data_IF_886661727410
#
_entry.id   IF_886661727410
#
_cell.length_a   1.000
_cell.length_b   1.000
_cell.length_c   1.000
_cell.angle_alpha   90.00
_cell.angle_beta   90.00
_cell.angle_gamma   90.00
#
_symmetry.space_group_name_H-M   'P 1'
#
loop_
_entity.id
_entity.type
_entity.pdbx_description
1 polymer ?
#
# COMPACT_ATOMS: atom_id res chain seq x y z
N UNK A 1 19.52 -43.99 -17.95
CA UNK A 1 19.93 -43.27 -16.80
C UNK A 1 19.98 -41.43 -17.15
N UNK A 2 20.50 -41.45 -18.34
CA UNK A 2 20.70 -40.13 -18.55
C UNK A 2 19.30 -39.16 -19.15
N UNK A 3 18.47 -39.80 -19.58
CA UNK A 3 16.59 -39.89 -19.88
C UNK A 3 16.00 -38.74 -18.68
N UNK A 4 16.28 -40.24 -17.29
CA UNK A 4 15.82 -39.76 -16.34
C UNK A 4 16.13 -38.50 -15.66
N UNK A 5 17.28 -37.98 -15.26
CA UNK A 5 18.03 -36.81 -15.14
C UNK A 5 17.86 -35.76 -15.41
N UNK A 6 17.59 -36.02 -17.33
CA UNK A 6 17.12 -34.50 -17.89
C UNK A 6 15.29 -34.18 -17.37
N UNK A 7 14.67 -35.46 -17.75
CA UNK A 7 13.20 -35.13 -17.14
C UNK A 7 13.03 -34.80 -15.58
N UNK A 8 14.04 -35.19 -14.46
CA UNK A 8 13.97 -34.49 -13.07
C UNK A 8 14.37 -33.54 -13.42
N UNK A 9 15.16 -32.85 -14.17
CA UNK A 9 15.87 -31.44 -13.63
C UNK A 9 14.45 -30.45 -14.83
N UNK A 10 13.72 -31.01 -15.62
CA UNK A 10 12.68 -30.17 -16.42
C UNK A 10 12.04 -29.79 -15.75
N UNK A 11 11.40 -31.03 -14.79
CA UNK A 11 10.25 -31.14 -13.57
C UNK A 11 10.53 -30.05 -12.44
N UNK A 12 11.54 -29.90 -12.23
CA UNK A 12 12.51 -29.24 -10.83
C UNK A 12 12.35 -27.43 -11.59
N UNK A 13 12.57 -27.26 -12.95
CA UNK A 13 13.01 -26.12 -13.59
C UNK A 13 11.51 -25.44 -13.78
N UNK A 14 10.22 -26.33 -14.25
CA UNK A 14 9.32 -26.16 -14.50
C UNK A 14 8.01 -25.93 -12.86
N UNK A 15 8.71 -26.73 -11.75
CA UNK A 15 7.89 -26.21 -10.65
C UNK A 15 8.74 -24.89 -10.00
N UNK A 16 9.95 -24.80 -10.36
CA UNK A 16 10.30 -23.54 -9.84
C UNK A 16 9.97 -21.92 -10.48
N UNK A 17 9.54 -22.38 -12.15
CA UNK A 17 8.66 -21.75 -12.69
C UNK A 17 7.65 -21.37 -12.15
N UNK A 18 6.45 -21.92 -12.05
CA UNK A 18 5.76 -21.74 -11.62
C UNK A 18 5.19 -21.01 -10.48
N UNK A 19 6.64 -21.41 -9.47
CA UNK A 19 6.94 -20.90 -7.97
C UNK A 19 7.32 -19.10 -8.05
N UNK A 20 7.88 -18.80 -9.11
CA UNK A 20 8.18 -17.49 -9.73
C UNK A 20 6.90 -16.68 -10.22
N UNK A 21 5.89 -17.43 -11.42
CA UNK A 21 4.62 -16.86 -11.49
C UNK A 21 3.69 -16.28 -10.35
N UNK A 22 3.76 -17.27 -9.34
CA UNK A 22 2.40 -16.68 -7.99
C UNK A 22 2.99 -15.53 -7.23
N UNK A 23 4.73 -15.86 -7.31
CA UNK A 23 5.52 -14.21 -6.77
C UNK A 23 5.18 -12.65 -7.51
N UNK A 24 5.03 -13.10 -8.67
CA UNK A 24 5.09 -11.62 -9.29
C UNK A 24 3.68 -10.48 -8.82
N UNK A 25 4.03 -9.53 -7.42
CA UNK A 25 3.98 -8.61 -7.27
C UNK A 25 4.73 -7.80 -8.42
N UNK A 26 3.47 -6.69 -8.71
CA UNK A 26 3.61 -5.79 -10.20
C UNK A 26 4.56 -5.03 -9.57
N UNK A 27 5.78 -5.30 -9.26
CA UNK A 27 7.36 -4.41 -8.54
C UNK A 27 7.28 -3.25 -10.05
N UNK A 28 6.40 -2.30 -10.20
CA UNK A 28 6.64 -1.03 -10.87
C UNK A 28 8.01 -0.58 -10.06
N UNK A 29 8.74 -0.98 -11.24
CA UNK A 29 10.33 -0.40 -11.19
C UNK A 29 10.52 0.99 -11.63
N UNK A 30 9.51 1.72 -12.19
CA UNK A 30 9.40 2.98 -12.27
C UNK A 30 8.39 4.12 -11.50
N UNK A 31 8.82 3.67 -10.43
CA UNK A 31 7.56 4.40 -9.16
C UNK A 31 6.92 5.43 -9.13
N UNK A 32 6.12 4.89 -10.35
CA UNK A 32 4.88 5.96 -10.66
C UNK A 32 3.44 4.99 -10.04
N UNK A 33 2.55 6.07 -9.47
CA UNK A 33 1.39 5.77 -8.93
C UNK A 33 0.47 5.16 -10.29
N UNK A 34 -0.49 3.44 -10.09
CA UNK A 34 -0.84 3.26 -11.02
C UNK A 34 -2.15 2.68 -11.03
N UNK A 35 -2.77 3.39 -9.41
CA UNK A 35 -4.12 3.27 -9.07
C UNK A 35 -4.52 4.06 -8.46
N UNK A 36 -5.38 4.81 -8.58
CA UNK A 36 -5.75 6.04 -7.80
C UNK A 36 -7.34 5.64 -7.53
N UNK A 37 -7.81 5.93 -5.87
CA UNK A 37 -8.77 5.59 -5.55
C UNK A 37 -9.35 7.24 -5.80
N UNK A 38 -10.45 7.30 -6.00
CA UNK A 38 -11.14 8.84 -6.57
C UNK A 38 -12.77 8.99 -5.95
N UNK A 39 -12.47 10.03 -4.87
CA UNK A 39 -13.61 10.86 -4.58
C UNK A 39 -14.13 12.10 -4.71
N UNK A 40 -15.43 12.45 -4.78
CA UNK A 40 -15.92 13.73 -5.25
C UNK A 40 -16.45 14.47 -3.79
N UNK A 41 -15.61 15.53 -3.76
CA UNK A 41 -15.83 16.48 -2.45
C UNK A 41 -16.33 18.04 -2.74
N UNK A 42 -17.48 18.46 -2.73
CA UNK A 42 -17.78 19.68 -3.36
C UNK A 42 -17.40 19.67 -4.96
N UNK A 43 -16.74 20.80 -5.44
CA UNK A 43 -16.10 21.29 -7.28
C UNK A 43 -15.05 20.80 -7.35
N UNK A 44 -14.72 19.08 -6.18
CA UNK A 44 -12.97 18.70 -6.35
C UNK A 44 -13.45 16.97 -6.72
N UNK A 45 -13.00 16.54 -7.85
CA UNK A 45 -12.97 15.21 -7.74
C UNK A 45 -11.46 14.76 -7.06
N UNK A 46 -10.90 14.44 -5.86
CA UNK A 46 -10.02 13.77 -5.22
C UNK A 46 -9.43 12.42 -5.18
N UNK A 47 -7.85 12.45 -6.16
CA UNK A 47 -7.96 10.82 -6.72
C UNK A 47 -6.70 10.72 -5.96
N UNK A 48 -6.50 9.94 -4.53
CA UNK A 48 -5.40 9.11 -3.91
C UNK A 48 -4.82 8.05 -4.29
N UNK A 49 -3.48 8.09 -4.63
CA UNK A 49 -2.50 7.11 -4.94
C UNK A 49 -1.82 6.88 -3.78
N UNK A 50 -1.19 5.57 -3.95
CA UNK A 50 -0.61 4.67 -2.91
C UNK A 50 0.50 3.99 -3.27
N UNK A 51 1.88 4.03 -2.43
CA UNK A 51 2.90 3.28 -2.64
C UNK A 51 3.46 2.64 -1.51
N UNK A 52 3.57 1.44 -1.39
CA UNK A 52 2.80 0.17 -2.50
C UNK A 52 1.61 0.65 -2.49
N UNK A 53 0.44 0.12 -3.65
CA UNK A 53 -0.29 0.13 -3.48
C UNK A 53 -1.74 -0.89 -2.60
N UNK A 54 -0.58 -1.45 -2.40
CA UNK A 54 -1.16 -2.79 -1.20
C UNK A 54 -0.68 -1.81 0.28
N UNK A 55 -0.60 -0.73 0.87
CA UNK A 55 0.32 -0.70 2.53
C UNK A 55 0.07 -1.88 3.02
N UNK A 56 1.38 -1.76 3.49
CA UNK A 56 1.93 -3.12 4.83
C UNK A 56 2.44 -1.70 6.32
N UNK A 57 2.41 -2.46 7.13
CA UNK A 57 2.92 -1.94 8.18
C UNK A 57 4.33 -1.30 7.76
N UNK A 58 4.61 -0.16 8.20
CA UNK A 58 6.02 0.99 8.04
C UNK A 58 5.68 2.44 7.04
N UNK A 59 6.41 2.26 6.34
CA UNK A 59 6.53 3.52 5.33
C UNK A 59 6.25 3.44 4.23
N UNK A 60 5.14 4.57 4.21
CA UNK A 60 4.53 4.43 2.32
C UNK A 60 4.54 5.99 2.48
N UNK A 61 4.27 6.05 0.82
CA UNK A 61 3.79 7.61 0.40
C UNK A 61 2.67 7.61 -0.58
N UNK A 62 2.32 9.25 0.13
CA UNK A 62 1.18 8.99 -0.74
C UNK A 62 0.85 9.90 -1.94
N UNK A 63 0.50 9.66 -3.49
CA UNK A 63 0.15 11.12 -4.44
C UNK A 63 -1.34 10.79 -4.66
N UNK A 64 -1.17 12.58 -4.99
CA UNK A 64 -3.05 12.94 -4.94
C UNK A 64 -2.88 13.99 -6.14
N UNK A 65 -3.94 13.63 -6.66
CA UNK A 65 -4.19 14.76 -7.92
C UNK A 65 -5.83 14.93 -7.28
N UNK A 66 -5.67 16.19 -7.85
CA UNK A 66 -7.02 17.07 -8.08
C UNK A 66 -7.60 17.85 -8.80
N UNK A 67 -8.68 17.26 -9.28
CA UNK A 67 -9.41 17.92 -10.77
C UNK A 67 -10.92 18.51 -10.35
N UNK A 68 -10.85 19.60 -10.96
CA UNK A 68 -12.23 20.32 -11.15
C UNK A 68 -13.29 19.82 -11.51
N UNK A 69 -14.09 19.36 -10.73
CA UNK A 69 -15.29 18.67 -11.47
C UNK A 69 -16.01 19.37 -12.71
N UNK A 70 -16.06 20.60 -12.95
CA UNK A 70 -16.77 21.09 -13.84
C UNK A 70 -15.85 21.72 -14.77
N UNK A 71 -14.54 22.26 -14.85
CA UNK A 71 -13.50 22.18 -15.87
C UNK A 71 -12.57 20.44 -16.26
N UNK A 72 -13.33 19.54 -15.50
CA UNK A 72 -12.08 18.35 -15.79
C UNK A 72 -10.49 18.80 -15.48
N UNK A 73 -10.13 20.08 -15.48
CA UNK A 73 -8.82 20.53 -15.39
C UNK A 73 -8.45 20.49 -14.06
N UNK A 74 -7.07 19.84 -13.95
CA UNK A 74 -6.23 19.82 -12.36
C UNK A 74 -6.20 21.10 -11.93
N UNK A 75 -6.45 21.45 -10.52
CA UNK A 75 -6.11 22.06 -10.27
C UNK A 75 -4.65 22.47 -9.09
N UNK A 76 -4.18 23.66 -9.87
CA UNK A 76 -2.96 24.16 -9.63
C UNK A 76 -2.89 25.20 -8.63
N UNK A 77 -1.59 25.22 -7.59
CA UNK A 77 -1.32 25.24 -6.48
C UNK A 77 -2.22 25.58 -5.43
N UNK A 78 -2.87 24.52 -5.15
CA UNK A 78 -4.03 24.53 -3.69
C UNK A 78 -3.68 23.64 -2.75
N UNK A 79 -3.59 24.15 -1.61
CA UNK A 79 -3.02 24.11 -0.37
C UNK A 79 -4.05 23.00 0.06
N UNK A 80 -3.19 21.40 0.05
CA UNK A 80 -3.26 20.33 0.45
C UNK A 80 -2.96 19.77 1.57
N UNK A 81 -3.58 19.45 2.52
CA UNK A 81 -3.08 18.51 3.94
C UNK A 81 -3.45 17.21 4.23
N UNK A 82 -3.03 16.29 4.70
CA UNK A 82 -3.24 15.03 5.02
C UNK A 82 -2.90 15.18 6.27
N UNK A 83 -4.45 14.44 6.95
CA UNK A 83 -4.59 13.35 8.36
C UNK A 83 -4.98 12.01 8.36
N UNK A 84 -4.61 11.72 9.18
CA UNK A 84 -5.29 10.42 9.42
C UNK A 84 -5.76 9.57 11.06
N UNK A 85 -6.66 8.77 10.93
CA UNK A 85 -7.07 8.37 12.34
C UNK A 85 -6.79 7.08 11.84
N UNK A 86 -6.57 6.02 12.91
CA UNK A 86 -6.67 4.85 12.80
C UNK A 86 -5.16 3.92 13.91
N UNK A 87 -5.85 2.18 14.02
CA UNK A 87 -6.52 1.58 13.26
C UNK A 87 -7.65 1.91 13.65
N UNK A 88 -9.15 1.94 12.53
CA UNK A 88 -10.75 2.37 13.09
C UNK A 88 -10.91 0.33 13.70
N UNK A 89 -11.82 0.82 14.33
CA UNK A 89 -12.15 -0.13 14.88
C UNK A 89 -12.91 -1.14 14.17
N UNK A 90 -13.47 -2.43 13.73
CA UNK A 90 -14.20 -3.08 13.23
C UNK A 90 -15.18 -3.38 13.62
N UNK A 91 -16.36 -3.63 13.25
CA UNK A 91 -17.49 -4.57 13.72
C UNK A 91 -17.23 -5.87 13.29
N UNK A 92 -17.87 -6.98 13.56
CA UNK A 92 -17.68 -8.52 12.94
C UNK A 92 -18.22 -8.82 11.32
N UNK A 93 -19.19 -7.67 11.21
CA UNK A 93 -19.56 -7.52 9.58
C UNK A 93 -17.83 -6.87 8.85
N UNK A 94 -16.89 -6.15 9.29
CA UNK A 94 -15.95 -5.59 9.23
C UNK A 94 -16.10 -3.87 9.17
N UNK A 95 -17.57 -3.08 9.75
CA UNK A 95 -17.77 -2.10 9.30
C UNK A 95 -16.99 -1.13 10.43
N UNK A 96 -17.23 0.19 10.58
CA UNK A 96 -16.01 1.18 11.28
C UNK A 96 -17.45 0.79 12.04
N UNK A 97 -16.81 0.93 13.20
CA UNK A 97 -17.42 1.52 14.90
C UNK A 97 -17.30 3.03 15.32
N UNK A 98 -18.31 3.79 15.72
CA UNK A 98 -17.78 5.16 16.05
C UNK A 98 -17.81 5.99 14.54
N UNK A 99 -18.25 5.98 13.11
CA UNK A 99 -18.31 6.90 12.43
C UNK A 99 -19.50 7.06 12.20
N UNK A 100 -20.80 6.32 12.67
CA UNK A 100 -21.90 6.10 12.23
C UNK A 100 -23.06 6.54 13.22
N UNK A 101 -22.91 7.97 13.85
CA UNK A 101 -23.80 8.81 15.03
C UNK A 101 -23.73 10.08 14.99
N UNK A 102 -23.66 10.99 13.82
CA UNK A 102 -23.96 12.43 14.44
C UNK A 102 -24.75 13.02 14.42
N UNK A 103 -25.89 12.89 14.46
CA UNK A 103 -27.53 13.07 13.85
C UNK A 103 -28.32 12.67 14.49
N UNK A 104 -28.25 11.91 15.66
CA UNK A 104 -29.85 11.91 16.51
C UNK A 104 -29.34 11.19 18.20
N UNK A 105 -29.63 11.79 19.01
CA UNK A 105 -29.63 11.85 20.47
C UNK A 105 -28.64 12.96 20.94
N UNK A 106 -28.81 14.20 20.78
CA UNK A 106 -29.10 15.12 21.59
C UNK A 106 -30.37 14.77 23.27
N UNK A 107 -29.92 13.75 23.79
CA UNK A 107 -31.19 13.28 25.11
C UNK A 107 -30.63 12.03 26.11
N UNK A 108 -29.65 12.23 26.98
CA UNK A 108 -30.00 12.03 27.89
C UNK A 108 -28.85 12.33 28.81
N UNK A 109 -28.54 12.98 29.56
CA UNK A 109 -27.18 13.13 30.26
C UNK A 109 -27.12 12.46 31.63
N UNK A 110 -26.84 11.48 31.90
CA UNK A 110 -26.37 10.80 33.99
C UNK A 110 -25.61 9.15 33.61
N UNK A 111 -24.94 9.24 33.21
CA UNK A 111 -24.34 8.57 33.31
C UNK A 111 -22.53 8.46 33.00
N UNK A 112 -22.31 9.45 33.75
CA UNK A 112 -21.20 9.81 33.60
C UNK A 112 -20.32 9.49 35.12
N UNK A 113 -19.80 8.49 34.94
CA UNK A 113 -18.14 8.47 36.00
C UNK A 113 -17.51 7.38 35.88
N UNK A 114 -17.73 6.50 35.12
CA UNK A 114 -17.02 4.84 35.13
C UNK A 114 -16.57 4.36 34.00
N UNK A 115 -16.86 4.94 32.67
CA UNK A 115 -16.42 4.99 31.26
C UNK A 115 -15.32 6.07 31.27
N UNK A 116 -14.25 6.58 32.26
CA UNK A 116 -14.00 7.83 31.63
C UNK A 116 -11.81 7.74 31.93
N UNK A 117 -11.79 6.38 31.80
CA UNK A 117 -10.12 6.36 31.86
C UNK A 117 -9.57 5.40 30.64
N UNK A 118 -10.44 4.87 29.89
CA UNK A 118 -10.15 4.44 28.35
C UNK A 118 -10.65 4.71 27.21
N UNK A 119 -11.09 5.96 26.94
CA UNK A 119 -12.03 6.71 25.95
C UNK A 119 -12.15 7.98 25.65
N UNK A 120 -10.64 8.54 25.89
CA UNK A 120 -10.12 9.55 25.67
C UNK A 120 -9.10 9.71 25.19
N UNK A 121 -8.84 9.25 23.35
CA UNK A 121 -8.37 9.90 22.50
C UNK A 121 -8.87 9.46 21.15
N UNK A 122 -10.15 9.31 20.72
CA UNK A 122 -11.05 8.90 19.89
C UNK A 122 -11.41 10.65 19.03
N UNK A 123 -10.51 10.65 18.43
CA UNK A 123 -11.17 12.26 17.08
C UNK A 123 -10.22 12.84 16.89
N UNK A 124 -8.56 13.02 17.39
CA UNK A 124 -7.81 13.80 16.89
C UNK A 124 -6.63 12.56 16.36
N UNK A 125 -6.23 13.07 14.76
CA UNK A 125 -5.81 13.07 14.44
C UNK A 125 -3.96 12.37 14.63
N UNK A 126 -4.07 10.73 14.29
CA UNK A 126 -2.83 9.98 14.70
C UNK A 126 -1.70 10.41 13.85
N UNK A 127 -1.92 10.59 12.54
CA UNK A 127 -1.18 11.34 11.35
C UNK A 127 -1.59 12.41 11.01
N UNK A 128 -0.25 13.35 10.59
CA UNK A 128 -0.34 14.46 9.93
C UNK A 128 -1.12 15.68 11.56
N UNK A 129 -1.33 17.10 10.87
CA UNK A 129 -1.31 17.38 9.62
C UNK A 129 -0.14 17.26 8.46
N UNK A 130 -0.18 16.95 7.77
CA UNK A 130 1.18 16.86 6.38
C UNK A 130 0.54 17.71 5.49
N UNK A 131 1.22 18.97 5.15
CA UNK A 131 1.46 19.69 4.11
C UNK A 131 1.84 19.32 3.03
N UNK A 132 1.43 19.00 1.89
CA UNK A 132 1.38 17.42 0.52
C UNK A 132 1.57 19.21 -0.47
N UNK A 133 3.51 19.64 -0.82
CA UNK A 133 3.36 20.10 -2.11
C UNK A 133 3.40 19.88 -3.28
N UNK A 134 2.56 20.60 -3.97
CA UNK A 134 2.80 20.52 -5.42
C UNK A 134 4.14 19.74 -6.02
N UNK A 135 4.45 18.86 -6.54
CA UNK A 135 5.53 18.04 -7.39
C UNK A 135 6.37 18.94 -7.93
N UNK A 136 7.50 18.95 -7.51
CA UNK A 136 8.34 20.32 -8.24
C UNK A 136 9.02 19.31 -9.69
N UNK A 137 8.78 18.17 -10.25
CA UNK A 137 8.75 17.51 -11.72
C UNK A 137 7.63 17.84 -12.31
N UNK A 138 6.03 18.68 -12.00
CA UNK A 138 5.39 18.46 -12.49
C UNK A 138 5.14 18.85 -14.29
N UNK A 139 5.88 19.78 -14.50
CA UNK A 139 6.14 20.38 -15.75
C UNK A 139 5.79 19.35 -16.86
N UNK A 140 5.80 18.10 -16.73
CA UNK A 140 5.09 17.23 -17.40
C UNK A 140 3.72 16.79 -17.07
N UNK A 141 3.22 16.45 -15.97
CA UNK A 141 1.92 16.27 -15.67
C UNK A 141 1.89 17.23 -14.16
N UNK A 142 1.43 18.62 -14.93
CA UNK A 142 0.11 19.48 -13.85
C UNK A 142 -0.92 18.78 -12.43
N UNK A 143 -0.85 18.81 -11.61
CA UNK A 143 -2.32 18.63 -10.78
C UNK A 143 -1.86 18.09 -9.71
N UNK A 144 -0.42 17.00 -9.59
CA UNK A 144 0.18 15.59 -8.46
C UNK A 144 0.70 16.40 -7.22
N UNK A 145 0.15 15.99 -6.30
CA UNK A 145 1.02 16.60 -4.67
C UNK A 145 0.93 15.04 -3.72
N UNK A 146 2.71 15.27 -3.70
CA UNK A 146 3.35 14.18 -3.45
C UNK A 146 3.84 14.29 -2.01
N UNK A 147 3.55 13.14 -1.20
CA UNK A 147 4.20 13.29 -0.19
C UNK A 147 5.84 13.14 0.20
N UNK A 148 6.42 14.19 0.79
CA UNK A 148 8.13 14.50 0.13
C UNK A 148 9.05 13.91 1.33
N UNK A 149 8.32 13.17 2.74
CA UNK A 149 8.36 12.50 3.89
C UNK A 149 7.42 10.84 3.33
N UNK A 150 7.98 10.06 4.06
CA UNK A 150 7.59 9.00 3.83
C UNK A 150 6.24 9.40 5.18
N UNK A 151 5.56 8.38 5.30
CA UNK A 151 4.30 8.70 6.46
C UNK A 151 4.77 6.95 7.03
N UNK A 152 4.12 7.22 8.25
CA UNK A 152 5.30 5.81 8.83
C UNK A 152 3.55 5.10 9.78
N UNK A 153 3.35 4.04 9.59
CA UNK A 153 2.52 3.25 9.74
C UNK A 153 2.46 2.32 10.94
N UNK A 154 1.94 2.36 11.74
CA UNK A 154 2.87 1.21 13.04
C UNK A 154 2.19 0.02 13.54
N UNK A 155 0.49 0.18 13.04
CA UNK A 155 -0.40 -1.00 12.98
C UNK A 155 -1.07 -1.35 11.60
N UNK A 156 -1.61 -2.40 11.54
CA UNK A 156 -2.65 -3.55 10.98
C UNK A 156 -3.72 -2.77 10.74
N UNK A 157 -4.42 -2.56 10.02
CA UNK A 157 -6.38 -2.04 9.77
C UNK A 157 -6.77 -1.28 9.05
N UNK A 158 -7.38 -0.88 9.53
CA UNK A 158 -8.44 0.14 8.55
C UNK A 158 -7.62 1.61 8.74
N UNK A 159 -7.34 2.58 8.34
CA UNK A 159 -7.04 4.01 8.77
C UNK A 159 -7.28 4.49 7.90
N UNK A 160 -8.10 5.50 8.31
CA UNK A 160 -9.11 6.75 7.68
C UNK A 160 -8.20 7.61 7.40
N UNK A 161 -7.71 8.16 6.27
CA UNK A 161 -7.25 9.33 5.32
C UNK A 161 -8.35 10.67 5.37
N UNK A 162 -8.11 11.59 5.75
CA UNK A 162 -8.66 12.53 5.45
C UNK A 162 -7.94 14.13 4.96
N UNK A 163 -8.21 13.92 3.21
CA UNK A 163 -7.41 15.02 2.22
C UNK A 163 -8.07 15.78 2.44
N UNK A 164 -7.75 17.31 2.99
CA UNK A 164 -8.24 18.72 3.16
C UNK A 164 -7.76 19.61 1.89
N UNK A 165 -8.38 19.96 1.22
CA UNK A 165 -7.85 21.11 0.09
C UNK A 165 -8.41 22.24 0.06
N UNK A 166 -7.85 23.26 -0.03
CA UNK A 166 -7.98 24.48 0.11
C UNK A 166 -7.54 25.28 -1.62
N UNK A 167 -8.46 25.80 -2.37
CA UNK A 167 -8.04 26.81 -3.26
C UNK A 167 -8.46 27.70 -3.57
N UNK A 168 -7.96 28.77 -4.10
CA UNK A 168 -8.20 30.01 -4.11
C UNK A 168 -9.65 30.12 -5.40
N UNK A 169 -9.54 29.11 -6.03
CA UNK A 169 -10.29 29.56 -7.50
C UNK A 169 -11.79 28.96 -6.84
N UNK A 170 -11.75 27.54 -6.37
CA UNK A 170 -12.99 26.76 -5.89
C UNK A 170 -13.09 27.26 -4.14
N UNK A 171 -12.36 26.92 -3.52
CA UNK A 171 -12.53 26.55 -2.02
C UNK A 171 -12.18 26.18 -1.00
N UNK A 172 -12.68 25.67 -0.22
CA UNK A 172 -12.14 24.42 0.70
C UNK A 172 -12.88 22.89 0.40
N UNK A 173 -12.66 22.18 0.24
CA UNK A 173 -13.11 20.85 0.60
C UNK A 173 -12.31 19.62 1.15
N UNK A 174 -13.18 18.32 1.49
CA UNK A 174 -12.52 17.39 2.04
C UNK A 174 -13.20 16.31 1.67
N UNK A 175 -12.55 15.31 1.93
CA UNK A 175 -12.49 13.83 1.39
C UNK A 175 -11.75 12.84 2.37
N UNK A 176 -12.82 11.40 3.04
CA UNK A 176 -12.26 10.58 3.75
C UNK A 176 -12.22 9.36 2.29
N UNK A 177 -10.62 8.43 2.88
CA UNK A 177 -9.94 7.77 2.18
C UNK A 177 -9.75 6.47 2.78
N UNK A 178 -10.21 5.24 3.02
CA UNK A 178 -10.16 4.28 3.67
C UNK A 178 -8.76 3.47 3.11
N UNK A 179 -7.93 2.82 4.18
CA UNK A 179 -6.62 2.35 3.45
C UNK A 179 -6.44 1.37 4.48
N UNK A 180 -6.51 0.10 4.04
CA UNK A 180 -6.15 -1.41 4.30
C UNK A 180 -4.49 -1.39 4.69
N UNK A 181 -4.30 -2.04 5.82
CA UNK A 181 -2.93 -1.46 6.12
C UNK A 181 -2.52 -3.06 6.58
N UNK A 182 -1.61 -3.35 6.17
CA UNK A 182 -1.61 -5.96 6.31
C UNK A 182 0.07 -5.57 6.94
N UNK A 183 0.01 -6.90 7.37
CA UNK A 183 1.43 -7.27 7.52
C UNK A 183 2.06 -7.96 6.41
N UNK A 184 3.67 -7.71 6.02
CA UNK A 184 3.95 -8.77 5.24
C UNK A 184 4.27 -9.88 5.69
N UNK A 185 3.81 -10.97 4.62
CA UNK A 185 3.70 -12.37 4.13
C UNK A 185 5.23 -13.19 4.77
N UNK A 186 5.36 -13.47 5.80
CA UNK A 186 6.61 -14.58 5.83
C UNK A 186 7.21 -15.16 5.26
N UNK A 187 6.18 -16.06 4.54
CA UNK A 187 6.07 -17.69 3.77
C UNK A 187 6.63 -16.71 2.62
N UNK A 188 6.75 -15.86 2.08
CA UNK A 188 6.97 -15.76 0.52
C UNK A 188 8.73 -15.59 0.77
N UNK A 189 9.12 -14.54 1.68
CA UNK A 189 10.59 -15.33 2.40
C UNK A 189 11.28 -16.48 1.86
N UNK A 190 10.90 -17.35 2.98
CA UNK A 190 10.91 -19.06 3.38
C UNK A 190 10.94 -19.92 1.64
N UNK A 191 9.62 -19.55 0.93
CA UNK A 191 9.33 -20.18 -0.51
C UNK A 191 10.65 -19.51 -1.21
N UNK A 192 11.11 -18.33 -1.32
CA UNK A 192 12.22 -17.94 -2.18
C UNK A 192 13.44 -18.75 -1.59
N UNK A 193 13.63 -18.75 -0.48
CA UNK A 193 14.88 -19.67 0.37
C UNK A 193 14.95 -21.20 -0.44
N UNK A 194 13.87 -21.58 0.13
CA UNK A 194 13.66 -23.12 -0.20
C UNK A 194 13.86 -23.30 -2.18
N UNK A 195 13.33 -22.43 -2.46
CA UNK A 195 13.46 -22.17 -4.30
C UNK A 195 15.13 -22.06 -4.60
N UNK A 196 15.48 -20.98 -3.91
CA UNK A 196 16.94 -21.00 -3.98
C UNK A 196 17.83 -21.94 -3.60
N UNK A 197 17.63 -22.88 -2.51
CA UNK A 197 18.63 -24.24 -1.67
C UNK A 197 18.07 -25.06 -3.02
N UNK A 198 17.17 -25.12 -3.89
CA UNK A 198 16.77 -26.29 -4.89
C UNK A 198 17.69 -26.03 -5.92
N UNK A 199 17.50 -24.60 -6.23
CA UNK A 199 18.81 -24.48 -7.50
C UNK A 199 20.17 -24.32 -7.07
N UNK A 200 20.57 -24.28 -6.35
CA UNK A 200 22.18 -24.55 -5.69
C UNK A 200 22.02 -25.76 -5.89
N UNK A 201 21.45 -26.84 -5.39
CA UNK A 201 21.87 -28.29 -5.48
C UNK A 201 21.52 -28.55 -6.98
N UNK A 202 20.30 -28.77 -7.14
CA UNK A 202 20.56 -29.09 -9.09
C UNK A 202 22.06 -28.19 -9.64
N UNK A 203 22.63 -27.36 -9.50
CA UNK A 203 23.52 -26.98 -10.28
C UNK A 203 24.84 -27.18 -9.20
N UNK A 204 24.91 -28.20 -8.21
CA UNK A 204 26.31 -28.73 -7.90
C UNK A 204 26.15 -30.12 -8.47
N UNK A 205 25.05 -30.73 -9.00
CA UNK A 205 24.79 -31.93 -8.90
C UNK A 205 25.48 -31.89 -10.70
N UNK A 206 25.35 -30.71 -11.44
CA UNK A 206 25.10 -30.61 -12.67
C UNK A 206 26.53 -30.62 -13.03
N UNK A 207 27.69 -29.63 -11.92
CA UNK A 207 28.84 -29.10 -12.23
C UNK A 207 29.62 -30.25 -11.62
N UNK A 208 28.90 -31.28 -10.45
CA UNK A 208 29.96 -32.43 -10.25
C UNK A 208 29.82 -34.01 -11.49
N UNK A 209 29.01 -33.49 -11.80
CA UNK A 209 28.58 -34.89 -13.13
C UNK A 209 29.58 -34.41 -14.06
N UNK A 210 29.57 -32.65 -14.74
CA UNK A 210 30.38 -32.30 -15.60
C UNK A 210 32.02 -32.81 -15.37
N UNK A 211 32.15 -32.44 -13.94
CA UNK A 211 33.80 -32.84 -13.65
C UNK A 211 33.98 -34.44 -14.13
N UNK A 212 32.74 -35.15 -13.21
CA UNK A 212 33.56 -36.77 -13.68
C UNK A 212 33.22 -37.46 -15.11
N UNK A 213 32.35 -36.68 -15.90
CA UNK A 213 32.43 -37.05 -17.07
C UNK A 213 34.31 -36.82 -18.02
N UNK A 214 34.34 -35.19 -17.52
CA UNK A 214 35.67 -34.86 -17.81
C UNK A 214 37.26 -36.23 -17.42
N UNK A 215 37.04 -36.86 -16.23
CA UNK A 215 37.97 -37.22 -15.36
C UNK A 215 38.24 -38.78 -16.54
N UNK A 216 37.04 -38.89 -17.26
CA UNK A 216 37.01 -40.81 -17.97
C UNK A 216 37.36 -40.49 -19.56
N UNK A 217 37.67 -39.06 -19.96
CA UNK A 217 38.22 -38.99 -21.07
C UNK A 217 39.66 -39.19 -20.89
N UNK A 218 40.70 -38.88 -19.78
CA UNK A 218 41.78 -39.03 -19.92
C UNK A 218 42.85 -40.18 -19.41
N UNK A 219 41.91 -41.14 -19.31
CA UNK A 219 42.62 -42.33 -19.35
C UNK A 219 42.25 -43.31 -20.44
#
# INVERSE_FOLDING_TARGET
MVRLAVVGAFLVCAALGAVVHIAASQVSANGRVVEFDRRIAGEYEIALGKIPPSPIVGNFYLSILIIETETETPVLGADVVITAVGPVPLDESGTPIGMARTSETAASASQLSQAESAQAESGQPEIGPIAVNPDPDSENYPGYYDTEQPIVLDRTGLWMFTVSVDSPAAGAATADFPVEVTTPNPLTGIVTLVALMAFIVVVALAVRMYIRERRRSRS
#
